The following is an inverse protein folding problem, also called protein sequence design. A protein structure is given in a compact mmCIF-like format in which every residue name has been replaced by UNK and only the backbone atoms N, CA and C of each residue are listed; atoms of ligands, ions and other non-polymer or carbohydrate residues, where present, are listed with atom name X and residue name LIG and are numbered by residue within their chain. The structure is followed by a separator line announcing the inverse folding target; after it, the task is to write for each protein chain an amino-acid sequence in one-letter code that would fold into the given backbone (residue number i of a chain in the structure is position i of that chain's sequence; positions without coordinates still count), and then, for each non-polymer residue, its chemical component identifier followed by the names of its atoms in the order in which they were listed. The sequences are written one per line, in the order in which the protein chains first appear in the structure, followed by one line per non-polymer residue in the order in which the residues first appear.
data_IF_497170359587
#
_entry.id   IF_497170359587
#
_cell.length_a   1.000
_cell.length_b   1.000
_cell.length_c   1.000
_cell.angle_alpha   90.00
_cell.angle_beta   90.00
_cell.angle_gamma   90.00
#
_symmetry.space_group_name_H-M   'P 1'
#
loop_
_entity.id
_entity.type
_entity.pdbx_description
1 polymer ?
#
# COMPACT_ATOMS: atom_id res chain seq x y z
N UNK A 1 42.29 35.93 7.81
CA UNK A 1 43.21 35.78 7.63
C UNK A 1 44.20 36.74 7.10
N UNK A 2 44.55 38.01 7.82
CA UNK A 2 44.88 39.13 7.42
C UNK A 2 46.09 39.13 7.51
N UNK A 3 46.23 39.77 5.90
CA UNK A 3 47.48 39.65 4.66
C UNK A 3 48.33 40.65 4.97
N UNK A 4 48.89 40.61 6.21
CA UNK A 4 50.14 41.00 6.27
C UNK A 4 51.29 41.12 5.80
N UNK A 5 51.29 42.44 4.79
CA UNK A 5 52.28 42.32 3.93
C UNK A 5 53.75 43.04 4.21
N UNK A 6 54.03 41.74 4.69
CA UNK A 6 55.43 42.47 5.50
C UNK A 6 56.50 42.55 4.27
N UNK A 7 56.58 42.13 3.41
CA UNK A 7 57.54 42.99 2.11
C UNK A 7 57.77 44.08 1.74
N UNK A 8 55.59 44.84 2.05
CA UNK A 8 55.52 46.21 1.97
C UNK A 8 56.14 46.73 3.03
N UNK A 9 55.86 46.31 3.99
CA UNK A 9 56.26 46.96 5.67
C UNK A 9 57.95 47.28 5.39
N UNK A 10 58.36 46.06 5.20
CA UNK A 10 59.98 45.65 4.82
C UNK A 10 60.46 46.78 4.05
N UNK A 11 60.16 47.23 3.03
CA UNK A 11 60.09 47.92 1.93
C UNK A 11 60.47 49.20 2.41
N UNK A 12 58.96 49.58 3.40
CA UNK A 12 59.18 51.23 3.96
C UNK A 12 60.48 51.31 5.20
N UNK A 13 60.49 50.58 5.86
CA UNK A 13 61.74 50.14 6.77
C UNK A 13 63.16 50.91 6.12
N UNK A 14 62.85 49.72 4.84
CA UNK A 14 64.40 50.12 3.93
C UNK A 14 64.83 51.72 3.77
N UNK A 15 63.31 51.90 2.78
CA UNK A 15 63.34 53.49 2.59
C UNK A 15 63.75 54.55 3.46
N UNK A 16 62.81 54.48 4.84
CA UNK A 16 63.29 55.07 5.66
C UNK A 16 64.58 55.60 6.35
N UNK A 17 65.74 54.35 6.32
CA UNK A 17 66.58 54.33 6.65
C UNK A 17 67.63 54.77 5.81
N UNK A 18 67.35 54.77 4.54
CA UNK A 18 67.76 55.39 3.16
C UNK A 18 67.84 57.44 3.33
N UNK A 19 66.44 57.24 4.03
CA UNK A 19 66.05 58.94 3.97
C UNK A 19 67.30 59.46 5.04
N UNK A 20 67.19 59.12 5.91
CA UNK A 20 67.66 59.31 7.60
C UNK A 20 68.94 59.34 7.40
N UNK A 21 69.49 58.20 6.20
CA UNK A 21 70.75 58.29 6.56
C UNK A 21 71.71 59.26 5.27
N UNK A 22 70.69 59.77 4.53
CA UNK A 22 71.12 60.82 3.41
C UNK A 22 70.67 61.87 3.74
N UNK A 23 69.25 62.36 4.82
CA UNK A 23 69.40 63.50 5.54
C UNK A 23 70.65 63.78 6.73
N UNK A 24 70.83 62.87 7.14
CA UNK A 24 71.89 62.75 8.55
C UNK A 24 73.39 63.49 8.25
N UNK A 25 73.76 63.24 6.79
CA UNK A 25 74.94 63.39 5.61
C UNK A 25 74.81 64.97 4.85
N UNK A 26 73.28 65.63 5.39
CA UNK A 26 73.55 66.96 4.54
C UNK A 26 74.12 67.95 5.95
N UNK A 27 73.89 67.73 6.69
CA UNK A 27 75.15 68.49 7.68
C UNK A 27 76.26 69.28 7.50
N UNK A 28 76.74 67.86 6.97
CA UNK A 28 78.37 67.94 6.40
C UNK A 28 78.83 68.77 5.34
N UNK A 29 78.15 69.72 4.59
CA UNK A 29 78.39 70.99 3.78
C UNK A 29 78.63 70.73 2.41
N UNK A 30 77.76 69.63 2.15
CA UNK A 30 77.70 69.50 0.31
C UNK A 30 76.56 70.17 -0.42
N UNK A 31 77.17 70.57 -1.30
CA UNK A 31 76.04 71.55 -2.45
C UNK A 31 74.99 70.85 -2.97
N UNK A 32 73.99 71.79 -3.87
CA UNK A 32 72.97 71.73 -4.01
C UNK A 32 72.25 70.63 -4.55
N UNK A 33 73.10 69.47 -5.29
CA UNK A 33 72.74 68.24 -5.50
C UNK A 33 72.03 67.53 -4.54
N UNK A 34 72.77 67.65 -3.47
CA UNK A 34 72.62 66.39 -2.49
C UNK A 34 70.94 66.66 -2.30
N UNK A 35 70.58 68.26 -2.28
CA UNK A 35 69.54 68.08 -1.39
C UNK A 35 68.13 67.99 -2.11
N UNK A 36 68.39 67.78 -3.98
CA UNK A 36 67.60 67.71 -4.22
C UNK A 36 66.94 65.57 -4.20
N UNK A 37 68.16 65.12 -4.01
CA UNK A 37 68.39 63.67 -3.82
C UNK A 37 67.94 63.10 -2.05
N UNK A 38 67.94 64.17 -1.45
CA UNK A 38 66.74 64.05 0.09
C UNK A 38 65.58 63.78 -0.07
N UNK A 39 65.37 65.45 -0.62
CA UNK A 39 63.59 65.16 -0.88
C UNK A 39 63.03 64.43 -1.63
N UNK A 40 63.59 63.89 -2.97
CA UNK A 40 63.12 62.86 -3.66
C UNK A 40 62.78 61.48 -3.02
N UNK A 41 63.92 60.97 -1.85
CA UNK A 41 64.04 60.10 -1.16
C UNK A 41 62.75 60.14 -0.05
N UNK A 42 62.57 61.16 0.13
CA UNK A 42 61.68 61.58 1.75
C UNK A 42 60.28 61.51 0.67
N UNK A 43 59.94 62.03 -0.20
CA UNK A 43 58.76 61.81 -0.96
C UNK A 43 58.52 60.85 -1.59
N UNK A 44 59.50 59.62 -1.63
CA UNK A 44 59.17 58.04 -1.69
C UNK A 44 58.88 57.33 -0.77
N UNK A 45 60.24 57.79 0.59
CA UNK A 45 59.18 57.23 1.56
C UNK A 45 57.75 57.79 1.87
N UNK A 46 57.46 58.83 1.95
CA UNK A 46 55.85 59.44 2.26
C UNK A 46 54.74 58.41 0.98
N UNK A 47 54.90 58.69 0.31
CA UNK A 47 54.11 57.73 -1.14
C UNK A 47 53.66 56.51 -0.50
N UNK A 48 54.92 55.71 -0.35
CA UNK A 48 54.90 54.24 0.19
C UNK A 48 54.26 54.10 1.39
N UNK A 49 54.67 55.11 2.39
CA UNK A 49 54.07 55.27 3.65
C UNK A 49 52.32 55.66 3.33
N UNK A 50 52.22 56.60 2.56
CA UNK A 50 50.41 56.41 2.35
C UNK A 50 49.60 55.79 2.06
N UNK A 51 50.42 54.84 0.72
CA UNK A 51 49.94 54.16 0.50
C UNK A 51 49.84 52.70 1.17
N UNK A 52 50.71 52.37 1.92
CA UNK A 52 50.56 51.21 3.03
C UNK A 52 49.17 51.58 3.76
N UNK A 53 49.23 52.74 4.51
CA UNK A 53 48.31 53.06 4.97
C UNK A 53 46.66 52.79 4.76
N UNK A 54 46.71 53.40 3.27
CA UNK A 54 45.75 53.23 2.20
C UNK A 54 45.50 51.32 2.79
N UNK A 55 46.19 50.52 2.08
CA UNK A 55 45.92 49.37 1.75
C UNK A 55 45.89 48.70 3.43
N UNK A 56 46.37 48.68 4.25
CA UNK A 56 45.69 48.66 5.81
C UNK A 56 44.11 49.06 5.98
N UNK A 57 44.20 50.16 5.36
CA UNK A 57 42.54 50.41 6.02
C UNK A 57 41.20 49.61 5.10
N UNK A 58 42.07 49.54 3.88
CA UNK A 58 41.21 48.31 2.80
C UNK A 58 41.17 47.03 3.48
N UNK A 59 42.50 46.51 3.75
CA UNK A 59 42.22 45.25 4.44
C UNK A 59 41.45 44.92 5.65
N UNK A 60 41.14 46.40 6.30
CA UNK A 60 39.99 46.41 7.49
C UNK A 60 39.06 46.32 7.56
N UNK A 61 38.66 47.03 6.31
CA UNK A 61 37.23 47.28 5.69
C UNK A 61 36.86 45.96 5.24
N UNK A 62 38.03 44.91 4.51
CA UNK A 62 37.63 44.12 3.66
C UNK A 62 37.02 43.03 4.75
N UNK A 63 37.70 42.61 5.87
CA UNK A 63 37.80 41.75 7.34
C UNK A 63 36.12 41.63 8.09
N UNK A 64 35.76 43.35 7.96
CA UNK A 64 34.53 43.70 8.15
C UNK A 64 33.61 43.12 7.36
N UNK A 65 33.73 43.61 6.29
CA UNK A 65 32.76 43.04 5.25
C UNK A 65 32.45 41.51 4.85
N UNK A 66 33.74 40.65 4.92
CA UNK A 66 33.43 39.21 5.02
C UNK A 66 33.34 39.19 6.63
N UNK A 67 33.52 39.19 7.43
CA UNK A 67 32.44 38.84 9.17
C UNK A 67 31.18 39.20 8.73
N UNK A 68 30.32 40.32 8.01
CA UNK A 68 28.90 40.57 7.99
C UNK A 68 28.77 39.62 7.02
N UNK A 69 29.12 39.32 5.77
CA UNK A 69 28.74 37.96 4.99
C UNK A 69 28.99 36.79 5.73
N UNK A 70 30.48 36.41 6.18
CA UNK A 70 29.78 35.11 6.97
C UNK A 70 28.45 34.75 7.88
N UNK A 71 28.18 36.22 8.44
CA UNK A 71 26.89 35.93 9.47
C UNK A 71 26.04 35.80 8.59
N UNK A 72 25.46 36.49 7.58
CA UNK A 72 24.57 36.35 6.42
C UNK A 72 24.17 34.89 5.86
N UNK A 73 25.62 34.12 5.22
CA UNK A 73 25.49 32.73 5.37
C UNK A 73 25.15 31.74 6.29
N UNK A 74 25.72 32.34 7.35
CA UNK A 74 24.90 31.49 8.74
C UNK A 74 23.87 31.29 9.10
N UNK A 75 23.25 32.87 8.94
CA UNK A 75 21.86 32.77 9.16
C UNK A 75 20.72 32.50 7.88
N UNK A 76 21.34 32.39 6.84
CA UNK A 76 20.96 31.44 5.51
C UNK A 76 20.64 30.18 5.84
N UNK A 77 21.83 29.18 6.21
CA UNK A 77 21.96 28.32 6.27
C UNK A 77 20.92 27.64 7.09
N UNK A 78 20.97 28.43 8.84
CA UNK A 78 20.05 27.78 9.48
C UNK A 78 18.60 28.17 8.76
N UNK A 79 18.07 29.24 7.72
CA UNK A 79 16.75 29.14 7.28
C UNK A 79 16.57 27.69 6.53
N UNK A 80 17.69 27.89 5.51
CA UNK A 80 17.66 26.08 4.76
C UNK A 80 17.53 24.99 5.45
N UNK A 81 18.41 24.46 6.64
CA UNK A 81 18.02 23.65 7.37
C UNK A 81 16.42 23.64 8.32
N UNK A 82 16.45 24.63 8.91
CA UNK A 82 14.38 24.76 9.29
C UNK A 82 13.36 24.26 8.00
N UNK A 83 13.96 24.78 6.71
CA UNK A 83 12.88 24.60 6.16
C UNK A 83 12.93 23.13 5.18
N UNK A 84 14.34 22.36 5.46
CA UNK A 84 15.03 20.83 5.44
C UNK A 84 13.86 19.94 6.31
N UNK A 85 14.09 20.18 7.62
CA UNK A 85 13.56 19.75 9.02
C UNK A 85 11.47 19.79 8.82
N UNK A 86 10.97 20.73 8.07
CA UNK A 86 9.73 21.06 7.92
C UNK A 86 9.63 19.91 6.86
N UNK A 87 10.52 19.72 5.26
CA UNK A 87 9.77 18.68 4.41
C UNK A 87 10.17 17.74 4.59
N UNK A 88 10.84 17.15 5.35
CA UNK A 88 11.11 15.97 5.60
C UNK A 88 9.92 15.33 7.11
N UNK A 89 9.27 16.31 7.63
CA UNK A 89 7.92 15.94 8.78
C UNK A 89 7.10 16.25 7.80
N UNK A 90 6.63 17.05 6.71
CA UNK A 90 5.57 16.99 5.61
C UNK A 90 5.76 15.70 5.27
N UNK A 91 7.00 15.38 4.38
CA UNK A 91 7.63 13.83 3.67
C UNK A 91 6.84 12.53 4.39
N UNK A 92 7.29 12.41 5.69
CA UNK A 92 6.96 11.35 7.01
C UNK A 92 5.32 11.41 6.97
N UNK A 93 4.57 12.70 7.19
CA UNK A 93 3.54 13.16 7.38
C UNK A 93 2.18 12.15 6.24
N UNK A 94 2.93 12.11 4.67
CA UNK A 94 2.38 12.13 3.82
C UNK A 94 2.22 10.52 3.62
N UNK A 95 4.14 10.18 3.76
CA UNK A 95 3.69 8.06 4.39
C UNK A 95 2.78 8.04 5.25
N UNK A 96 2.57 8.25 6.00
CA UNK A 96 1.53 7.22 7.03
C UNK A 96 0.07 8.17 6.18
N UNK A 97 -0.01 9.03 6.08
CA UNK A 97 -1.68 9.06 5.25
C UNK A 97 -1.84 8.88 3.88
N UNK A 98 -0.54 8.09 3.17
CA UNK A 98 -0.83 7.45 2.38
C UNK A 98 -0.88 5.90 2.52
N UNK A 99 -0.48 5.42 3.79
CA UNK A 99 -0.36 4.00 4.11
C UNK A 99 -1.91 3.58 4.58
N UNK A 100 -2.67 4.71 5.38
CA UNK A 100 -3.74 4.66 5.88
C UNK A 100 -4.66 4.73 4.64
N UNK A 101 -4.65 5.91 3.37
CA UNK A 101 -5.09 5.67 2.62
C UNK A 101 -5.68 4.13 2.06
N UNK A 102 -4.22 3.76 2.18
CA UNK A 102 -4.16 2.23 1.35
C UNK A 102 -4.72 0.92 1.84
N UNK A 103 -4.73 1.32 3.49
CA UNK A 103 -5.13 -0.06 4.31
C UNK A 103 -7.14 0.36 4.00
N UNK A 104 -7.64 1.90 4.01
CA UNK A 104 -8.42 2.11 4.01
C UNK A 104 -9.24 1.23 2.58
N UNK A 105 -8.61 1.41 1.39
CA UNK A 105 -9.01 0.86 0.14
C UNK A 105 -9.10 -1.18 0.38
N UNK A 106 -8.14 -0.88 1.10
CA UNK A 106 -8.31 -2.75 1.13
C UNK A 106 -9.30 -3.19 1.77
N UNK A 107 -9.48 -2.45 3.03
CA UNK A 107 -10.67 -2.61 3.82
C UNK A 107 -11.92 -2.27 3.04
N UNK A 108 -12.08 -1.02 2.32
CA UNK A 108 -13.41 -1.27 1.04
C UNK A 108 -13.68 -2.11 0.57
N UNK A 109 -12.63 -2.87 -0.15
CA UNK A 109 -12.80 -3.95 -1.01
C UNK A 109 -12.71 -5.32 -0.43
N UNK A 110 -12.58 -5.56 0.90
CA UNK A 110 -13.11 -6.58 1.73
C UNK A 110 -14.56 -6.81 1.91
N UNK A 111 -15.05 -5.44 2.45
CA UNK A 111 -16.28 -4.95 2.63
C UNK A 111 -17.34 -5.42 1.60
N UNK A 112 -16.78 -4.73 0.54
CA UNK A 112 -17.24 -4.95 -0.94
C UNK A 112 -17.23 -6.68 -1.14
N UNK A 113 -16.68 -7.69 -1.05
CA UNK A 113 -16.33 -8.65 -1.21
C UNK A 113 -17.34 -9.59 -0.31
N UNK A 114 -17.10 -9.12 1.26
CA UNK A 114 -18.74 -9.53 1.84
C UNK A 114 -20.02 -9.42 1.55
N UNK A 115 -20.36 -7.84 1.09
CA UNK A 115 -21.52 -7.45 0.57
C UNK A 115 -21.39 -8.55 -0.59
N UNK A 116 -20.95 -8.40 -1.54
CA UNK A 116 -21.68 -9.67 -2.26
C UNK A 116 -21.92 -10.94 -2.26
N UNK A 117 -21.10 -11.54 -1.18
CA UNK A 117 -21.21 -13.04 -0.94
C UNK A 117 -22.79 -12.75 0.28
N UNK A 118 -22.68 -11.94 0.74
CA UNK A 118 -24.28 -11.69 1.51
C UNK A 118 -25.29 -11.74 0.27
N UNK A 119 -25.12 -10.86 -0.35
CA UNK A 119 -26.24 -10.70 -1.79
C UNK A 119 -26.49 -12.06 -2.07
N UNK A 120 -25.78 -13.00 -2.80
CA UNK A 120 -26.33 -14.35 -3.15
C UNK A 120 -26.75 -14.94 -2.38
N UNK A 121 -26.71 -14.61 -0.71
CA UNK A 121 -27.83 -15.62 0.25
C UNK A 121 -29.31 -15.08 -0.10
N UNK A 122 -29.92 -16.16 -0.22
CA UNK A 122 -31.67 -15.92 0.24
C UNK A 122 -31.53 -14.63 1.23
N UNK A 123 -32.64 -13.56 1.10
CA UNK A 123 -32.98 -12.73 2.22
C UNK A 123 -33.23 -13.29 3.39
N UNK A 124 -32.92 -12.36 4.38
CA UNK A 124 -33.26 -13.26 5.79
C UNK A 124 -34.58 -13.83 6.05
N UNK A 125 -35.53 -13.09 5.59
CA UNK A 125 -36.94 -12.83 5.33
C UNK A 125 -37.78 -14.26 5.07
N UNK A 126 -36.81 -14.46 3.82
CA UNK A 126 -37.82 -15.69 2.64
C UNK A 126 -37.41 -17.05 3.62
N UNK A 127 -35.70 -17.06 4.46
CA UNK A 127 -35.35 -18.13 4.81
C UNK A 127 -36.34 -18.15 5.99
N UNK A 128 -36.80 -17.12 7.15
CA UNK A 128 -37.90 -17.32 8.38
C UNK A 128 -38.71 -17.26 7.77
N UNK A 129 -39.26 -17.08 6.72
CA UNK A 129 -40.68 -17.72 6.21
C UNK A 129 -40.68 -19.49 5.58
N UNK A 130 -39.67 -19.76 5.32
CA UNK A 130 -39.20 -21.26 4.83
C UNK A 130 -39.44 -22.27 6.37
N UNK A 131 -38.56 -21.82 7.33
CA UNK A 131 -38.36 -21.96 8.30
C UNK A 131 -40.03 -22.44 9.43
N UNK A 132 -40.57 -21.08 9.05
CA UNK A 132 -42.06 -21.40 9.75
C UNK A 132 -42.79 -22.30 8.84
N UNK A 133 -42.84 -22.42 7.84
CA UNK A 133 -43.79 -23.03 7.11
C UNK A 133 -43.23 -24.68 7.03
N UNK A 134 -41.84 -25.15 7.67
CA UNK A 134 -41.45 -26.65 7.61
C UNK A 134 -42.18 -26.80 9.29
N UNK A 135 -41.79 -25.71 10.19
CA UNK A 135 -42.33 -25.62 11.30
C UNK A 135 -44.08 -26.48 11.16
N UNK A 136 -44.18 -25.49 10.89
CA UNK A 136 -46.05 -25.79 10.44
C UNK A 136 -46.28 -27.01 10.14
N UNK A 137 -45.94 -27.64 8.75
CA UNK A 137 -45.55 -28.40 8.13
C UNK A 137 -45.40 -30.51 9.13
N UNK A 138 -43.77 -29.46 9.94
CA UNK A 138 -43.83 -30.68 11.51
C UNK A 138 -44.97 -30.67 11.89
N UNK A 139 -45.16 -30.06 12.53
CA UNK A 139 -46.62 -29.48 13.40
C UNK A 139 -47.81 -30.50 13.05
N UNK A 140 -48.47 -30.41 11.65
CA UNK A 140 -49.53 -31.14 10.70
C UNK A 140 -49.12 -32.47 10.88
N UNK A 141 -47.86 -33.14 10.32
CA UNK A 141 -47.46 -34.10 10.58
C UNK A 141 -47.82 -35.01 11.88
N UNK A 142 -47.45 -34.45 12.68
CA UNK A 142 -46.66 -34.94 14.55
C UNK A 142 -48.79 -34.93 14.50
N UNK A 143 -49.37 -34.02 14.46
CA UNK A 143 -51.14 -34.15 14.64
C UNK A 143 -51.75 -35.16 14.27
N UNK A 144 -51.19 -35.23 12.76
CA UNK A 144 -51.33 -36.57 11.59
C UNK A 144 -51.12 -38.19 12.52
N UNK A 145 -50.38 -38.34 12.75
CA UNK A 145 -48.68 -39.36 13.28
C UNK A 145 -49.97 -40.03 14.79
N UNK A 146 -50.01 -38.68 15.51
CA UNK A 146 -51.01 -39.18 16.79
C UNK A 146 -52.46 -39.61 16.41
N UNK A 147 -53.25 -38.92 15.58
CA UNK A 147 -54.41 -39.25 14.91
C UNK A 147 -54.34 -41.03 14.77
N UNK A 148 -53.47 -41.28 14.08
CA UNK A 148 -53.21 -42.43 12.97
C UNK A 148 -53.07 -43.49 13.93
N UNK A 149 -52.61 -43.23 14.73
CA UNK A 149 -51.94 -43.74 16.14
C UNK A 149 -53.22 -44.48 17.39
N UNK A 150 -53.64 -43.04 17.52
CA UNK A 150 -55.18 -43.05 17.98
C UNK A 150 -56.19 -44.54 17.22
N UNK A 151 -56.36 -43.82 16.02
CA UNK A 151 -57.36 -44.92 15.04
C UNK A 151 -56.46 -46.48 15.08
N UNK A 152 -55.39 -46.57 14.69
CA UNK A 152 -54.98 -48.42 14.89
C UNK A 152 -54.85 -48.71 16.18
N UNK A 153 -54.81 -48.00 17.50
CA UNK A 153 -55.27 -48.49 18.75
C UNK A 153 -56.48 -48.52 19.05
N UNK A 154 -57.43 -47.93 18.72
CA UNK A 154 -59.33 -48.24 18.50
C UNK A 154 -59.02 -49.16 18.24
N UNK A 155 -58.77 -49.97 16.79
CA UNK A 155 -58.86 -50.42 15.72
C UNK A 155 -58.35 -51.69 16.23
N UNK A 156 -57.22 -52.08 17.11
CA UNK A 156 -56.56 -53.11 18.00
C UNK A 156 -57.42 -53.87 18.79
N UNK A 157 -57.72 -52.47 20.18
CA UNK A 157 -58.75 -52.91 20.80
C UNK A 157 -59.99 -53.47 20.35
N UNK A 158 -60.92 -52.96 19.66
CA UNK A 158 -62.28 -53.55 18.77
C UNK A 158 -61.77 -54.74 18.17
N UNK A 159 -60.28 -55.29 17.54
CA UNK A 159 -60.35 -56.83 17.26
C UNK A 159 -60.20 -57.70 18.33
N UNK A 160 -59.03 -56.81 19.61
CA UNK A 160 -59.07 -57.83 20.70
C UNK A 160 -60.69 -58.10 21.37
N UNK A 161 -61.53 -57.62 21.24
CA UNK A 161 -62.93 -57.71 21.57
C UNK A 161 -63.40 -58.54 21.11
N UNK A 162 -63.28 -58.74 19.59
CA UNK A 162 -63.85 -59.37 18.45
C UNK A 162 -63.26 -61.13 19.26
N UNK A 163 -61.91 -61.11 19.43
CA UNK A 163 -61.22 -62.47 19.13
C UNK A 163 -61.43 -62.31 20.55
N UNK A 164 -62.18 -61.59 21.54
CA UNK A 164 -62.35 -62.37 23.16
C UNK A 164 -64.06 -63.07 22.90
N UNK A 165 -64.75 -62.67 21.99
CA UNK A 165 -66.14 -62.75 21.82
C UNK A 165 -65.69 -64.12 21.06
N UNK A 166 -65.43 -63.99 20.17
CA UNK A 166 -65.56 -65.44 19.11
C UNK A 166 -64.72 -66.94 19.96
N UNK A 167 -63.83 -66.45 20.91
CA UNK A 167 -63.61 -67.36 22.30
C UNK A 167 -64.47 -67.98 22.85
N UNK A 168 -65.03 -67.01 23.40
CA UNK A 168 -66.32 -66.98 24.41
C UNK A 168 -67.08 -68.14 23.54
N UNK A 169 -67.50 -67.88 22.84
CA UNK A 169 -68.21 -68.77 21.29
C UNK A 169 -67.94 -69.67 21.00
N UNK A 170 -66.70 -69.81 21.07
CA UNK A 170 -65.73 -71.47 20.59
C UNK A 170 -66.14 -71.98 21.78
N UNK A 171 -65.64 -71.40 22.95
CA UNK A 171 -66.04 -72.67 24.48
C UNK A 171 -67.46 -73.38 24.26
N UNK A 172 -68.97 -71.88 24.23
CA UNK A 172 -69.89 -72.53 23.91
C UNK A 172 -70.39 -73.31 23.03
N UNK A 173 -70.16 -73.24 22.01
CA UNK A 173 -70.18 -74.12 20.63
C UNK A 173 -69.47 -75.27 20.79
N UNK A 174 -68.71 -75.44 21.66
CA UNK A 174 -67.38 -77.29 21.88
C UNK A 174 -69.03 -78.15 22.81
N UNK A 175 -69.55 -77.33 23.31
CA UNK A 175 -70.04 -78.15 24.20
C UNK A 175 -71.64 -78.52 23.64
N UNK A 176 -71.75 -78.33 22.61
CA UNK A 176 -73.23 -78.45 21.73
C UNK A 176 -72.75 -79.51 20.51
N UNK A 177 -71.59 -79.39 19.98
CA UNK A 177 -71.10 -80.34 18.55
C UNK A 177 -70.50 -81.67 19.26
N UNK A 178 -70.21 -82.49 20.67
CA UNK A 178 -69.46 -83.69 20.53
C UNK A 178 -70.43 -84.64 20.61
N UNK A 179 -71.38 -84.77 19.86
CA UNK A 179 -71.92 -86.23 18.94
C UNK A 179 -72.71 -85.11 17.65
N UNK A 180 -71.97 -85.93 16.55
CA UNK A 180 -72.11 -86.55 14.96
C UNK A 180 -71.30 -86.52 14.07
N UNK A 181 -70.39 -87.70 13.90
CA UNK A 181 -69.83 -87.61 12.13
C UNK A 181 -68.90 -86.92 11.86
N UNK A 182 -67.65 -87.63 11.36
CA UNK A 182 -67.42 -88.47 10.66
C UNK A 182 -67.23 -87.59 9.20
N UNK A 183 -65.78 -88.07 9.07
CA UNK A 183 -65.56 -88.34 7.26
C UNK A 183 -66.02 -87.91 6.07
N UNK A 184 -64.96 -87.37 5.08
CA UNK A 184 -64.98 -87.32 3.95
C UNK A 184 -63.35 -87.04 3.00
N UNK A 185 -62.70 -88.04 2.71
CA UNK A 185 -61.17 -88.23 2.11
C UNK A 185 -61.62 -87.63 0.33
N UNK A 186 -60.68 -86.49 -0.08
CA UNK A 186 -60.17 -86.81 -1.43
C UNK A 186 -58.87 -86.23 -1.75
N UNK A 187 -58.26 -87.01 -2.99
CA UNK A 187 -56.73 -87.43 -2.85
C UNK A 187 -56.32 -85.86 -4.02
N UNK A 188 -55.07 -85.29 -3.77
CA UNK A 188 -53.77 -85.51 -4.48
C UNK A 188 -53.82 -84.57 -5.90
N UNK A 189 -52.53 -84.12 -6.79
CA UNK A 189 -51.07 -84.40 -6.74
C UNK A 189 -50.28 -83.07 -6.30
N UNK A 190 -49.29 -82.73 -5.89
CA UNK A 190 -47.64 -83.09 -6.08
C UNK A 190 -47.36 -82.90 -7.48
N UNK A 191 -45.98 -82.13 -7.03
CA UNK A 191 -44.85 -81.27 -7.78
C UNK A 191 -44.10 -80.73 -6.69
N UNK A 192 -42.89 -81.38 -6.14
CA UNK A 192 -41.35 -81.64 -6.60
C UNK A 192 -40.95 -80.83 -7.42
N UNK A 193 -39.79 -79.84 -7.13
CA UNK A 193 -38.26 -80.35 -6.36
C UNK A 193 -38.15 -78.87 -6.29
N UNK A 194 -36.71 -79.32 -5.81
CA UNK A 194 -35.61 -78.89 -6.06
C UNK A 194 -35.34 -77.51 -7.20
N UNK A 195 -34.18 -76.83 -7.00
CA UNK A 195 -32.88 -77.18 -6.80
C UNK A 195 -32.42 -75.32 -6.53
N UNK A 196 -31.25 -75.44 -5.61
CA UNK A 196 -29.84 -74.17 -5.81
C UNK A 196 -29.44 -73.47 -6.92
N UNK A 197 -28.25 -72.86 -6.36
CA UNK A 197 -26.97 -72.12 -7.57
C UNK A 197 -27.24 -70.91 -7.86
N UNK A 198 -27.03 -70.10 -7.72
CA UNK A 198 -25.34 -70.02 -7.51
C UNK A 198 -24.62 -70.11 -8.32
N UNK A 199 -24.29 -69.25 -9.47
CA UNK A 199 -23.06 -68.59 -10.16
C UNK A 199 -23.07 -67.38 -10.74
N UNK A 200 -21.45 -66.61 -10.21
CA UNK A 200 -21.56 -65.74 -11.35
C UNK A 200 -21.49 -65.82 -12.68
N UNK A 201 -21.96 -63.91 -13.41
CA UNK A 201 -20.83 -63.97 -14.35
C UNK A 201 -20.92 -62.59 -14.59
N UNK A 202 -19.67 -61.76 -14.56
CA UNK A 202 -19.59 -60.06 -15.62
C UNK A 202 -19.53 -60.63 -16.91
N UNK A 203 -20.02 -59.59 -17.65
CA UNK A 203 -19.06 -59.43 -19.05
C UNK A 203 -19.52 -57.85 -19.53
N UNK A 204 -18.74 -57.30 -19.21
CA UNK A 204 -18.65 -55.87 -20.40
C UNK A 204 -19.43 -55.63 -22.29
N UNK A 205 -19.83 -54.84 -22.58
CA UNK A 205 -19.99 -54.45 -23.93
C UNK A 205 -19.48 -53.28 -23.69
N UNK A 206 -18.58 -53.19 -24.47
CA UNK A 206 -18.18 -51.73 -24.90
C UNK A 206 -18.29 -51.70 -26.48
N UNK A 207 -18.68 -50.21 -26.93
CA UNK A 207 -19.01 -49.57 -28.33
C UNK A 207 -19.84 -48.38 -28.11
N UNK A 208 -18.89 -46.85 -27.91
CA UNK A 208 -17.88 -46.40 -29.48
C UNK A 208 -18.83 -45.93 -30.44
N UNK A 209 -19.23 -45.18 -31.26
CA UNK A 209 -18.60 -43.97 -32.21
C UNK A 209 -20.08 -42.26 -31.93
N UNK A 210 -18.98 -41.24 -31.87
CA UNK A 210 -18.00 -40.67 -32.47
C UNK A 210 -18.56 -40.33 -33.82
N UNK A 211 -18.85 -39.04 -34.07
CA UNK A 211 -18.22 -38.19 -35.21
C UNK A 211 -18.82 -36.79 -35.09
N UNK A 212 -18.04 -35.92 -34.88
CA UNK A 212 -17.60 -34.63 -34.37
C UNK A 212 -18.23 -33.25 -35.82
N UNK A 213 -17.75 -32.25 -35.71
CA UNK A 213 -18.27 -31.03 -35.25
C UNK A 213 -18.56 -29.59 -36.48
N UNK A 214 -17.34 -28.25 -36.57
CA UNK A 214 -17.05 -27.30 -35.15
C UNK A 214 -18.17 -26.06 -35.42
N UNK A 215 -17.64 -25.14 -35.39
CA UNK A 215 -17.51 -23.51 -35.14
C UNK A 215 -17.11 -22.81 -33.76
N UNK A 216 -15.67 -22.73 -33.55
CA UNK A 216 -15.00 -21.09 -33.84
C UNK A 216 -15.66 -20.31 -33.12
N UNK A 217 -15.03 -19.85 -32.12
CA UNK A 217 -14.38 -17.94 -31.79
C UNK A 217 -13.37 -17.99 -30.82
N UNK A 218 -12.57 -17.56 -30.74
CA UNK A 218 -11.01 -16.81 -30.47
C UNK A 218 -11.23 -16.22 -29.78
N UNK A 219 -10.51 -16.51 -28.58
CA UNK A 219 -9.29 -15.89 -27.43
C UNK A 219 -8.42 -16.02 -26.91
N UNK A 220 -7.00 -15.48 -26.98
CA UNK A 220 -5.55 -15.73 -26.31
C UNK A 220 -6.01 -14.84 -24.95
N UNK A 221 -5.27 -15.42 -24.48
CA UNK A 221 -4.29 -14.84 -22.99
C UNK A 221 -3.65 -15.43 -22.94
N UNK A 222 -2.20 -14.78 -22.96
CA UNK A 222 -1.37 -14.98 -22.20
C UNK A 222 -0.99 -15.24 -20.72
N UNK A 223 -0.72 -15.94 -19.65
CA UNK A 223 -0.69 -16.79 -18.64
C UNK A 223 0.59 -17.02 -18.02
N UNK A 224 1.53 -15.91 -18.21
CA UNK A 224 2.82 -16.01 -18.13
C UNK A 224 3.22 -16.24 -16.12
N UNK A 225 3.45 -17.25 -15.69
CA UNK A 225 3.23 -17.24 -14.65
C UNK A 225 4.61 -16.95 -14.15
N UNK A 226 5.03 -16.71 -12.87
CA UNK A 226 6.11 -16.74 -11.84
C UNK A 226 6.75 -15.17 -12.07
N UNK A 227 6.38 -13.97 -11.28
CA UNK A 227 6.92 -13.38 -10.55
C UNK A 227 7.35 -13.81 -9.09
N UNK A 228 8.74 -14.38 -9.01
CA UNK A 228 9.44 -14.90 -7.22
C UNK A 228 9.87 -13.49 -6.54
N UNK A 229 9.26 -12.78 -6.43
CA UNK A 229 9.49 -11.66 -4.97
C UNK A 229 10.00 -12.36 -3.38
N UNK A 230 11.66 -13.06 -3.33
CA UNK A 230 11.13 -13.22 -1.97
C UNK A 230 12.81 -12.67 -1.81
N UNK A 231 13.51 -12.46 -0.80
CA UNK A 231 13.00 -11.37 0.10
C UNK A 231 14.19 -10.45 0.70
N UNK A 232 14.14 -9.30 1.32
CA UNK A 232 15.22 -8.77 1.97
C UNK A 232 15.55 -9.51 3.73
N UNK A 233 17.06 -9.63 3.67
CA UNK A 233 17.28 -10.25 5.04
C UNK A 233 18.80 -9.09 5.05
N UNK A 234 19.17 -8.26 6.27
CA UNK A 234 20.13 -8.55 7.13
C UNK A 234 21.69 -7.52 6.54
N UNK A 235 21.70 -6.14 6.39
CA UNK A 235 22.86 -5.53 6.26
C UNK A 235 22.71 -5.31 8.09
N UNK A 236 23.45 -6.12 8.67
CA UNK A 236 24.03 -5.34 10.46
C UNK A 236 25.47 -4.90 9.40
N UNK A 237 26.03 -4.04 10.34
CA UNK A 237 26.89 -3.17 10.28
C UNK A 237 28.04 -3.78 11.20
N UNK A 238 29.30 -3.76 10.21
CA UNK A 238 30.57 -3.69 10.74
C UNK A 238 31.54 -2.65 9.81
N UNK A 239 31.71 -2.15 10.89
CA UNK A 239 32.96 -0.94 11.38
C UNK A 239 34.35 -1.97 11.23
N UNK A 240 35.05 -1.63 10.11
CA UNK A 240 36.51 -1.32 10.46
C UNK A 240 37.26 -1.13 8.95
N UNK A 241 37.95 -0.56 9.62
CA UNK A 241 39.27 0.40 8.30
C UNK A 241 40.53 -0.46 7.80
N UNK A 242 41.16 -0.15 6.54
CA UNK A 242 42.02 -0.40 6.17
C UNK A 242 41.72 0.12 4.39
N UNK A 243 42.33 1.19 3.78
CA UNK A 243 43.69 0.81 3.56
C UNK A 243 44.46 0.27 2.05
N UNK A 244 44.10 1.05 1.33
CA UNK A 244 45.33 0.97 0.27
C UNK A 244 44.78 1.46 -1.28
N UNK A 245 45.79 2.99 -0.99
CA UNK A 245 46.38 3.62 -2.78
C UNK A 245 45.67 2.08 -4.15
N UNK A 246 46.01 3.56 -4.93
CA UNK A 246 45.99 3.03 -6.54
C UNK A 246 45.00 3.57 -7.25
N UNK A 247 45.31 5.14 -7.85
CA UNK A 247 46.10 5.78 -8.72
C UNK A 247 45.69 5.04 -10.54
N UNK A 248 44.14 5.36 -10.50
CA UNK A 248 44.15 5.50 -12.15
C UNK A 248 42.64 6.66 -12.44
N UNK A 249 42.62 7.75 -12.84
CA UNK A 249 42.85 7.61 -14.53
C UNK A 249 41.64 7.68 -15.33
N UNK A 250 40.94 9.09 -15.18
CA UNK A 250 39.93 9.54 -16.34
C UNK A 250 39.02 8.49 -16.39
N UNK A 251 37.75 9.03 -15.47
CA UNK A 251 36.90 10.24 -16.64
C UNK A 251 36.59 9.92 -17.79
N UNK A 252 35.11 9.29 -18.47
CA UNK A 252 34.43 9.86 -19.45
C UNK A 252 33.35 8.97 -19.97
N UNK A 253 32.42 8.43 -18.59
CA UNK A 253 31.35 7.76 -19.42
C UNK A 253 30.11 8.73 -19.77
N UNK A 254 30.57 9.09 -21.39
CA UNK A 254 29.87 10.08 -21.93
C UNK A 254 28.34 9.28 -22.19
N UNK A 255 27.12 9.35 -21.21
CA UNK A 255 26.23 9.22 -21.86
C UNK A 255 25.71 9.98 -22.90
N UNK A 256 25.76 8.82 -23.61
CA UNK A 256 25.08 9.51 -25.04
C UNK A 256 23.36 9.10 -25.21
N UNK A 257 23.13 10.11 -25.32
CA UNK A 257 21.71 10.29 -24.95
C UNK A 257 21.18 10.60 -26.53
N UNK A 258 20.69 8.66 -26.47
CA UNK A 258 20.16 8.40 -27.71
C UNK A 258 19.16 9.62 -28.47
N UNK A 259 19.66 9.87 -29.44
CA UNK A 259 18.72 10.64 -30.92
C UNK A 259 17.19 9.75 -30.63
N UNK A 260 15.92 10.01 -30.49
CA UNK A 260 14.96 9.25 -31.30
C UNK A 260 14.36 10.30 -31.75
N UNK A 261 15.07 9.71 -33.57
CA UNK A 261 14.04 9.80 -34.67
C UNK A 261 12.64 10.38 -34.29
N UNK A 262 12.39 11.27 -34.49
CA UNK A 262 10.92 12.29 -34.87
C UNK A 262 10.59 12.08 -35.83
N UNK A 263 9.91 10.78 -36.39
CA UNK A 263 9.43 10.88 -37.90
C UNK A 263 7.58 11.57 -37.91
N UNK A 264 7.42 11.85 -38.45
CA UNK A 264 6.19 12.81 -38.64
C UNK A 264 4.70 12.82 -39.01
N UNK A 265 4.08 12.11 -38.36
CA UNK A 265 3.07 11.81 -39.32
C UNK A 265 1.42 12.65 -38.56
N UNK A 266 1.10 13.75 -39.31
CA UNK A 266 -0.38 13.20 -39.83
C UNK A 266 -1.23 14.27 -38.33
N UNK A 267 -1.53 15.42 -39.43
CA UNK A 267 -2.87 16.40 -39.28
C UNK A 267 -4.29 15.54 -39.07
N UNK A 268 -4.76 15.63 -38.24
CA UNK A 268 -6.84 15.29 -38.50
C UNK A 268 -6.89 16.18 -37.68
N UNK A 269 -7.58 17.24 -37.63
CA UNK A 269 -9.03 17.83 -37.01
C UNK A 269 -9.45 17.80 -35.31
N UNK A 270 -8.70 19.21 -34.92
CA UNK A 270 -9.01 19.80 -33.94
C UNK A 270 -11.08 20.17 -34.20
N UNK A 271 -11.74 19.59 -33.41
CA UNK A 271 -12.61 20.00 -33.35
C UNK A 271 -12.78 20.54 -32.01
N UNK A 272 -13.40 22.25 -32.19
CA UNK A 272 -13.83 23.13 -31.08
C UNK A 272 -14.82 22.42 -30.60
N UNK A 273 -14.88 22.07 -29.38
CA UNK A 273 -16.36 22.22 -28.48
C UNK A 273 -15.84 22.38 -27.36
N UNK A 274 -15.82 24.23 -27.18
CA UNK A 274 -16.01 25.49 -26.26
C UNK A 274 -16.98 25.50 -26.04
N UNK A 275 -17.62 25.98 -25.08
CA UNK A 275 -18.89 26.21 -23.82
C UNK A 275 -19.38 25.05 -23.31
N UNK A 276 -19.40 24.38 -22.28
CA UNK A 276 -20.26 24.28 -21.02
C UNK A 276 -19.61 24.49 -20.16
N UNK A 277 -18.94 25.74 -19.96
CA UNK A 277 -18.71 26.27 -18.85
C UNK A 277 -19.39 26.40 -17.78
N UNK A 278 -20.53 25.87 -16.86
CA UNK A 278 -21.74 25.83 -16.65
C UNK A 278 -20.76 26.26 -14.93
N UNK A 279 -21.53 27.56 -15.02
CA UNK A 279 -21.40 28.25 -13.69
C UNK A 279 -22.47 28.26 -12.72
N UNK A 280 -21.93 27.38 -11.60
CA UNK A 280 -22.72 27.12 -10.31
C UNK A 280 -22.52 28.13 -9.10
N UNK A 281 -23.34 29.11 -8.88
CA UNK A 281 -24.02 29.94 -7.92
C UNK A 281 -23.79 29.25 -6.59
N UNK A 282 -23.16 30.19 -5.50
CA UNK A 282 -23.85 30.48 -4.04
C UNK A 282 -23.71 29.16 -3.30
N UNK A 283 -23.36 29.15 -1.99
CA UNK A 283 -23.48 28.87 -0.84
C UNK A 283 -22.71 29.63 0.46
N UNK A 284 -23.14 30.67 0.30
CA UNK A 284 -23.11 31.65 1.28
C UNK A 284 -24.43 31.46 2.44
N UNK A 285 -23.96 30.47 3.92
CA UNK A 285 -24.62 30.39 4.61
C UNK A 285 -24.33 29.54 5.92
N UNK A 286 -24.58 30.61 6.90
CA UNK A 286 -24.38 30.35 8.43
C UNK A 286 -23.12 30.43 9.31
N UNK A 287 -22.99 30.55 10.16
CA UNK A 287 -23.85 31.33 11.34
C UNK A 287 -22.75 31.86 12.39
N UNK A 288 -23.49 33.06 12.76
CA UNK A 288 -23.25 33.65 14.48
C UNK A 288 -23.24 32.73 15.54
N UNK A 289 -22.08 33.15 16.31
CA UNK A 289 -21.88 32.75 17.63
C UNK A 289 -20.71 32.21 18.38
N UNK A 290 -20.03 33.27 19.10
CA UNK A 290 -20.39 34.01 20.26
C UNK A 290 -19.38 34.62 20.86
N UNK A 291 -19.29 36.47 20.72
CA UNK A 291 -18.36 36.55 22.08
C UNK A 291 -18.66 36.13 23.78
N UNK A 292 -17.61 36.14 24.42
CA UNK A 292 -18.15 36.04 25.91
C UNK A 292 -18.04 37.10 26.22
N UNK A 293 -19.32 37.67 27.66
CA UNK A 293 -18.84 39.08 28.61
C UNK A 293 -17.53 39.70 28.84
N UNK A 294 -17.62 40.71 28.56
CA UNK A 294 -16.86 41.61 29.68
C UNK A 294 -17.19 41.89 30.77
N UNK A 295 -16.51 41.65 31.61
CA UNK A 295 -16.32 41.77 33.12
C UNK A 295 -15.71 43.30 33.18
N UNK A 296 -16.34 44.44 33.75
CA UNK A 296 -15.78 45.23 34.58
C UNK A 296 -16.37 46.40 34.61
#
# INVERSE_FOLDING_TARGET
MVMNDDRTLKRIIKKYHTYASLASNLDSGSDGVTSSSVEDARESFLLDLRSYQLSFKKATVTCETEGRQVEQYQREKERIDREHATLREQIEELKVALENAQMLKRRKIEYDLVTEKVNSLPPRDELEHSIYALENDMANIRAEQELQSRVMLNQKSALDDIIVDLSALRFIGKEKETQTASNSARATPFADTVDTLAVESASEIAGRSASSPPSQMDKESNEKDSEKEEGEEDRDGDDELSGKTEESGDKEDDIEMGEVEEEPRDKLKKKFREEELEEGEASDFSSELSDPPDDD
#
